data_IF_171161451347
#
_entry.id   IF_171161451347
#
_cell.length_a   1.000
_cell.length_b   1.000
_cell.length_c   1.000
_cell.angle_alpha   90.00
_cell.angle_beta   90.00
_cell.angle_gamma   90.00
#
_symmetry.space_group_name_H-M   'P 1'
#
loop_
_entity.id
_entity.type
_entity.pdbx_description
1 polymer ?
#
# COMPACT_ATOMS: atom_id res chain seq x y z
N UNK A 1 -3.44 1.02 -26.61
CA UNK A 1 -4.54 1.81 -26.00
C UNK A 1 -4.28 2.65 -24.93
N UNK A 2 -4.23 4.13 -24.86
CA UNK A 2 -3.49 4.98 -23.92
C UNK A 2 -4.83 5.00 -23.00
N UNK A 3 -3.51 4.69 -21.60
CA UNK A 3 -4.56 4.95 -20.03
C UNK A 3 -5.42 6.03 -19.95
N UNK A 4 -6.77 6.28 -20.19
CA UNK A 4 -7.31 7.55 -19.43
C UNK A 4 -6.77 8.35 -18.24
N UNK A 5 -6.29 7.82 -17.59
CA UNK A 5 -5.32 8.52 -16.36
C UNK A 5 -4.28 8.77 -16.95
N UNK A 6 -3.33 8.09 -17.67
CA UNK A 6 -2.46 8.90 -17.78
C UNK A 6 -2.33 10.08 -19.27
N UNK A 7 -3.16 9.69 -20.43
CA UNK A 7 -4.03 10.81 -21.05
C UNK A 7 -4.33 12.07 -20.56
N UNK A 8 -4.50 12.07 -19.35
CA UNK A 8 -5.35 13.24 -18.25
C UNK A 8 -4.72 13.66 -17.71
N UNK A 9 -3.76 13.18 -17.45
CA UNK A 9 -2.11 13.81 -16.82
C UNK A 9 -1.18 14.46 -17.57
N UNK A 10 -1.85 14.28 -18.85
CA UNK A 10 -0.56 14.85 -19.86
C UNK A 10 -1.42 15.90 -20.85
N UNK A 11 -2.42 16.09 -19.72
CA UNK A 11 -3.59 17.16 -20.80
C UNK A 11 -4.21 17.12 -21.75
N UNK A 12 -4.47 15.69 -22.34
CA UNK A 12 -5.25 15.37 -23.19
C UNK A 12 -6.76 15.37 -22.43
N UNK A 13 -7.29 15.26 -23.81
CA UNK A 13 -9.48 15.51 -23.34
C UNK A 13 -9.32 14.12 -23.27
N UNK A 14 -10.46 13.87 -22.76
CA UNK A 14 -10.88 12.47 -22.17
C UNK A 14 -12.25 12.86 -22.27
N UNK A 15 -13.14 11.62 -22.26
CA UNK A 15 -14.55 11.02 -22.36
C UNK A 15 -15.41 11.42 -21.08
N UNK A 16 -14.59 11.11 -20.08
CA UNK A 16 -15.06 11.17 -18.70
C UNK A 16 -13.26 11.82 -17.61
N UNK A 17 -13.64 11.71 -16.17
CA UNK A 17 -12.88 12.01 -15.73
C UNK A 17 -12.05 10.41 -14.98
N UNK A 18 -10.56 10.29 -15.23
CA UNK A 18 -10.10 8.77 -14.71
C UNK A 18 -11.11 8.72 -13.05
N UNK A 19 -11.23 7.31 -12.48
CA UNK A 19 -11.65 7.50 -11.19
C UNK A 19 -10.95 6.39 -10.64
N UNK A 20 -10.32 6.86 -9.26
CA UNK A 20 -9.91 6.31 -8.16
C UNK A 20 -10.72 5.98 -7.07
N UNK A 21 -11.00 5.13 -6.03
CA UNK A 21 -11.77 5.05 -4.84
C UNK A 21 -10.41 4.98 -3.54
N UNK A 22 -10.87 5.56 -2.91
CA UNK A 22 -10.11 5.75 -1.59
C UNK A 22 -10.32 4.45 -0.49
N UNK A 23 -9.88 3.89 -0.37
CA UNK A 23 -9.72 2.23 -0.02
C UNK A 23 -9.94 1.35 -0.61
N UNK A 24 -10.37 1.35 -2.05
CA UNK A 24 -10.30 0.64 -2.99
C UNK A 24 -10.03 -0.90 -2.98
N UNK A 25 -8.72 -1.08 -2.26
CA UNK A 25 -8.15 -2.24 -2.23
C UNK A 25 -8.40 -2.05 -0.48
N UNK A 26 -9.26 -3.47 -0.42
CA UNK A 26 -9.40 -3.64 0.87
C UNK A 26 -10.41 -4.66 1.29
N UNK A 27 -11.20 -4.66 2.38
CA UNK A 27 -12.39 -5.83 2.92
C UNK A 27 -13.95 -5.76 2.26
N UNK A 28 -13.56 -4.70 1.52
CA UNK A 28 -14.79 -4.40 0.77
C UNK A 28 -14.82 -5.25 -0.80
N UNK A 29 -13.71 -5.61 -0.86
CA UNK A 29 -13.83 -6.60 -2.36
C UNK A 29 -13.53 -7.91 -1.70
N UNK A 30 -14.60 -8.77 -2.40
CA UNK A 30 -14.39 -10.28 -2.29
C UNK A 30 -13.17 -10.98 -2.41
N UNK A 31 -12.30 -10.60 -3.31
CA UNK A 31 -11.20 -11.29 -3.87
C UNK A 31 -10.13 -10.75 -2.63
N UNK A 32 -10.19 -9.57 -2.07
CA UNK A 32 -9.39 -9.29 -1.14
C UNK A 32 -9.51 -10.26 0.17
N UNK A 33 -10.96 -10.46 0.25
CA UNK A 33 -11.17 -11.30 1.75
C UNK A 33 -10.59 -12.66 1.06
N UNK A 34 -10.90 -13.26 0.44
CA UNK A 34 -10.39 -14.22 0.30
C UNK A 34 -8.92 -14.74 -0.05
N UNK A 35 -7.95 -13.63 -0.07
CA UNK A 35 -6.71 -13.65 -0.09
C UNK A 35 -6.30 -13.71 1.60
N UNK A 36 -7.30 -12.74 2.28
CA UNK A 36 -6.97 -12.68 3.67
C UNK A 36 -7.67 -14.09 4.33
N UNK A 37 -8.18 -15.04 4.14
CA UNK A 37 -8.16 -16.02 4.43
C UNK A 37 -7.10 -17.19 4.65
N UNK A 38 -5.92 -17.14 3.51
CA UNK A 38 -4.90 -17.56 3.61
C UNK A 38 -3.45 -17.06 4.15
N UNK A 39 -3.68 -15.38 3.75
CA UNK A 39 -2.30 -14.78 4.12
C UNK A 39 -3.02 -13.56 5.37
N UNK A 40 -1.88 -13.16 6.25
CA UNK A 40 -1.55 -12.20 7.36
C UNK A 40 -1.93 -10.53 6.32
N UNK A 41 -2.55 -9.64 7.48
CA UNK A 41 -1.96 -8.66 6.80
C UNK A 41 -0.80 -8.21 6.02
N UNK A 42 0.29 -8.74 6.87
CA UNK A 42 2.17 -8.83 6.54
C UNK A 42 2.75 -8.98 5.52
N UNK A 43 2.16 -10.41 5.71
CA UNK A 43 2.38 -11.19 4.45
C UNK A 43 1.49 -10.83 3.03
N UNK A 44 0.83 -10.00 2.91
CA UNK A 44 -0.29 -9.40 2.05
C UNK A 44 0.78 -8.19 1.50
N UNK A 45 1.14 -7.52 2.32
CA UNK A 45 2.09 -6.16 2.19
C UNK A 45 3.61 -6.70 1.91
N UNK A 46 4.40 -7.63 2.53
CA UNK A 46 5.53 -7.60 2.79
C UNK A 46 5.77 -9.02 1.48
N UNK A 47 5.05 -9.19 1.25
CA UNK A 47 5.59 -10.02 -0.20
C UNK A 47 5.31 -8.99 -1.21
N UNK A 48 6.07 -9.16 -2.22
CA UNK A 48 6.04 -8.30 -3.28
C UNK A 48 4.59 -9.36 -4.47
N UNK A 49 4.65 -10.08 -4.23
CA UNK A 49 3.88 -10.73 -5.18
C UNK A 49 2.13 -10.46 -4.69
N UNK A 50 1.95 -10.64 -3.70
CA UNK A 50 1.27 -10.49 -3.00
C UNK A 50 0.73 -8.85 -2.71
N UNK A 51 1.72 -7.90 -2.59
CA UNK A 51 1.16 -6.18 -2.81
C UNK A 51 0.97 -5.94 -4.31
N UNK A 52 1.63 -6.62 -4.93
CA UNK A 52 1.31 -6.39 -6.41
C UNK A 52 -0.06 -6.56 -6.53
N UNK A 53 -0.76 -7.92 -6.26
CA UNK A 53 -1.82 -8.91 -6.75
C UNK A 53 -2.94 -7.83 -6.09
N UNK A 54 -2.73 -7.56 -4.87
CA UNK A 54 -3.67 -6.63 -3.62
C UNK A 54 -3.64 -5.28 -4.42
N UNK A 55 -3.00 -4.69 -5.25
CA UNK A 55 -2.68 -3.77 -5.76
C UNK A 55 -3.68 -3.23 -7.09
N UNK A 56 -3.54 -4.56 -7.35
CA UNK A 56 -4.60 -4.61 -9.23
C UNK A 56 -5.94 -5.20 -8.81
N UNK A 57 -6.06 -5.63 -7.53
CA UNK A 57 -7.66 -6.22 -7.50
C UNK A 57 -8.59 -4.75 -7.83
N UNK A 58 -8.71 -3.55 -7.50
CA UNK A 58 -9.76 -2.99 -7.96
C UNK A 58 -9.83 -2.50 -9.27
N UNK A 59 -8.18 -2.80 -9.59
CA UNK A 59 -8.76 -2.33 -11.14
C UNK A 59 -9.56 -3.88 -12.09
N UNK A 60 -9.50 -4.97 -11.47
CA UNK A 60 -10.07 -5.92 -11.70
C UNK A 60 -11.44 -6.11 -11.58
N UNK A 61 -11.77 -6.14 -9.87
CA UNK A 61 -13.10 -5.98 -9.61
C UNK A 61 -13.88 -5.11 -10.10
N UNK A 62 -13.65 -3.09 -9.58
CA UNK A 62 -14.28 -2.21 -9.97
C UNK A 62 -14.06 -1.89 -11.68
N UNK A 63 -12.96 -2.22 -12.06
CA UNK A 63 -12.89 -1.18 -13.14
C UNK A 63 -12.43 0.30 -13.29
N UNK A 64 -11.89 0.84 -12.35
CA UNK A 64 -11.32 2.00 -11.68
C UNK A 64 -10.30 1.74 -12.98
N UNK A 65 -9.34 3.34 -12.85
CA UNK A 65 -8.63 3.60 -13.55
C UNK A 65 -6.93 4.06 -12.93
N UNK A 66 -7.11 4.08 -11.80
CA UNK A 66 -5.61 4.23 -11.72
C UNK A 66 -5.56 3.05 -9.86
N UNK A 67 -4.58 2.62 -9.38
CA UNK A 67 -4.41 2.01 -8.04
C UNK A 67 -3.28 2.41 -7.55
N UNK A 68 -3.56 2.65 -6.57
CA UNK A 68 -2.05 3.09 -5.42
C UNK A 68 -1.45 2.28 -5.06
N UNK A 69 -0.32 1.62 -4.58
CA UNK A 69 0.82 0.74 -4.20
C UNK A 69 0.08 0.09 -2.87
N UNK A 70 -0.60 -1.19 -2.59
CA UNK A 70 -1.30 -1.41 -1.54
C UNK A 70 -0.04 -1.75 -0.58
N UNK A 71 0.13 -0.96 0.80
CA UNK A 71 0.83 -0.71 1.87
C UNK A 71 0.51 0.02 2.96
N UNK A 72 0.80 0.00 3.85
CA UNK A 72 0.25 0.55 5.22
C UNK A 72 1.12 2.05 5.60
N UNK A 73 0.20 3.18 5.82
CA UNK A 73 0.85 4.41 6.16
C UNK A 73 1.53 4.47 7.42
N UNK A 74 1.97 3.29 8.38
CA UNK A 74 2.74 3.30 9.68
C UNK A 74 3.95 2.38 8.68
N UNK A 75 4.14 2.13 7.40
CA UNK A 75 5.54 1.68 7.32
C UNK A 75 6.93 2.88 7.37
N UNK A 76 6.04 3.66 7.22
CA UNK A 76 7.14 4.77 7.40
C UNK A 76 7.93 5.20 8.81
N UNK A 77 7.07 5.08 10.07
CA UNK A 77 7.30 4.92 11.33
C UNK A 77 8.19 3.84 11.50
N UNK A 78 7.89 2.30 11.32
CA UNK A 78 8.54 1.27 11.33
C UNK A 78 9.98 1.09 10.38
N UNK A 79 10.30 2.46 9.64
CA UNK A 79 11.51 2.62 8.33
C UNK A 79 12.10 3.53 9.75
N UNK A 80 11.63 4.21 10.33
CA UNK A 80 11.92 4.89 11.38
C UNK A 80 12.82 4.21 12.63
N UNK A 81 12.81 3.08 12.69
CA UNK A 81 13.30 1.86 14.08
C UNK A 81 12.11 2.40 14.95
N UNK A 82 11.10 2.48 14.42
CA UNK A 82 10.08 2.55 15.72
C UNK A 82 9.47 0.73 15.55
N UNK A 83 8.83 -0.06 16.48
CA UNK A 83 8.51 -1.10 16.63
C UNK A 83 6.91 -1.35 16.70
N UNK A 84 6.78 -1.83 15.37
CA UNK A 84 5.50 -1.92 15.39
C UNK A 84 5.01 -3.14 14.96
N UNK A 85 3.76 -3.34 15.98
CA UNK A 85 3.00 -4.59 16.17
C UNK A 85 1.66 -4.70 16.06
N UNK A 86 0.85 -5.71 14.99
CA UNK A 86 -0.30 -5.52 14.25
C UNK A 86 -0.84 -6.62 15.59
N UNK A 87 -2.00 -6.09 16.33
CA UNK A 87 -2.77 -6.76 17.26
C UNK A 87 -4.02 -6.65 16.35
N UNK A 88 -4.74 -7.45 17.41
CA UNK A 88 -6.79 -7.96 17.11
C UNK A 88 -6.95 -6.45 17.80
N UNK A 89 -6.42 -5.62 18.42
CA UNK A 89 -7.60 -4.56 18.58
C UNK A 89 -6.41 -3.38 17.54
N UNK A 90 -5.98 -3.53 16.50
CA UNK A 90 -4.95 -2.71 15.83
C UNK A 90 -3.26 -3.04 15.79
N UNK A 91 -2.95 -1.76 14.70
CA UNK A 91 -1.68 -1.34 15.58
C UNK A 91 -1.23 -0.91 16.58
N UNK A 92 -0.15 -1.41 17.03
CA UNK A 92 0.56 -0.99 17.89
C UNK A 92 2.18 -0.55 18.10
N UNK A 93 2.63 0.55 18.24
CA UNK A 93 4.00 0.59 19.02
C UNK A 93 4.40 0.75 20.35
N UNK A 94 5.34 0.07 20.62
CA UNK A 94 6.18 -0.70 21.67
C UNK A 94 6.51 0.55 22.48
N UNK A 95 7.20 1.57 21.70
CA UNK A 95 7.88 2.56 22.07
C UNK A 95 7.22 3.75 21.61
N UNK A 96 6.10 4.43 21.29
CA UNK A 96 6.01 5.47 21.11
C UNK A 96 6.75 6.81 21.10
N UNK A 97 7.20 7.38 19.40
CA UNK A 97 7.46 9.37 20.24
C UNK A 97 7.33 9.95 21.20
N UNK A 98 7.75 10.61 21.65
CA UNK A 98 7.42 11.81 22.57
C UNK A 98 8.25 12.50 22.93
N UNK A 99 7.89 13.59 23.39
CA UNK A 99 8.74 15.04 23.32
C UNK A 99 10.85 14.22 24.03
N UNK A 100 10.72 13.56 24.64
CA UNK A 100 11.94 13.05 25.22
C UNK A 100 12.95 11.87 24.20
N UNK A 101 11.88 11.46 23.24
CA UNK A 101 12.59 10.43 22.24
C UNK A 101 13.46 11.05 21.79
N UNK A 102 14.89 10.62 21.51
CA UNK A 102 15.89 10.54 20.79
C UNK A 102 15.32 10.01 19.28
N UNK A 103 15.64 10.22 18.61
CA UNK A 103 15.24 9.26 17.21
C UNK A 103 16.36 9.42 16.87
N UNK A 104 17.02 8.41 16.74
CA UNK A 104 17.83 7.66 15.90
C UNK A 104 17.53 6.58 14.52
N UNK A 105 17.67 7.35 13.27
CA UNK A 105 16.84 7.22 12.24
C UNK A 105 18.15 6.18 11.56
N UNK A 106 17.92 5.04 11.64
CA UNK A 106 18.45 4.26 10.86
C UNK A 106 18.23 3.67 9.30
N UNK A 107 19.17 4.36 8.53
CA UNK A 107 18.64 4.16 7.33
C UNK A 107 19.21 2.87 6.67
N UNK A 108 19.75 1.85 7.39
CA UNK A 108 20.03 0.14 6.52
C UNK A 108 17.85 0.16 6.63
N UNK A 109 17.64 0.48 6.97
CA UNK A 109 15.56 -0.37 7.58
C UNK A 109 14.71 0.41 6.06
N UNK A 110 15.52 1.39 5.52
CA UNK A 110 14.80 1.60 4.32
C UNK A 110 14.67 0.57 2.85
N UNK A 111 15.86 0.13 2.92
CA UNK A 111 15.73 -1.07 2.44
C UNK A 111 14.40 -1.69 1.30
N UNK A 112 13.80 -2.74 2.51
CA UNK A 112 12.24 -3.20 3.05
C UNK A 112 11.33 -2.43 2.12
N UNK A 113 11.37 -0.76 1.94
CA UNK A 113 10.36 0.02 1.10
C UNK A 113 10.91 0.67 0.00
N UNK A 114 12.04 0.69 -0.35
CA UNK A 114 12.52 0.46 -1.76
C UNK A 114 11.90 -0.79 -2.31
N UNK A 115 12.24 -1.89 -1.81
CA UNK A 115 11.66 -3.16 -2.24
C UNK A 115 10.16 -3.30 -2.29
N UNK A 116 9.70 -2.94 -1.68
CA UNK A 116 8.25 -2.69 -1.99
C UNK A 116 7.52 -1.88 -3.04
N UNK A 117 8.43 -0.66 -2.96
CA UNK A 117 8.30 0.19 -4.16
C UNK A 117 8.90 -0.20 -5.72
N UNK A 118 9.87 -1.05 -5.75
CA UNK A 118 10.86 -1.19 -6.89
C UNK A 118 9.75 -2.09 -7.84
N UNK A 119 8.97 -2.86 -7.43
CA UNK A 119 7.92 -3.42 -7.62
C UNK A 119 6.86 -3.26 -9.28
N UNK A 120 6.77 -1.66 -8.77
CA UNK A 120 5.62 -1.34 -9.76
C UNK A 120 6.35 -0.78 -10.86
N UNK A 121 7.40 -1.50 -11.00
CA UNK A 121 8.88 -0.92 -12.22
C UNK A 121 8.51 -1.96 -13.29
N UNK A 122 8.76 -3.12 -12.57
CA UNK A 122 8.68 -4.44 -13.32
C UNK A 122 7.89 -4.69 -14.05
#
# INVERSE_FOLDING_TARGET
MGSIFIDTLNGKSSSRPPVWFMRQAGRILPSYRALKKNYTFNELMRDKALASKVTLLPINDLKVDAAILFSDILIVPESLGLELEFTNLGPKFHNPVNEDTDLVIDYSNFDHVYDNICLLYT
#
